data_IF_984335933035
#
_entry.id   IF_984335933035
#
_cell.length_a   1.000
_cell.length_b   1.000
_cell.length_c   1.000
_cell.angle_alpha   90.00
_cell.angle_beta   90.00
_cell.angle_gamma   90.00
#
_symmetry.space_group_name_H-M   'P 1'
#
loop_
_entity.id
_entity.type
_entity.pdbx_description
1 polymer ?
#
# COMPACT_ATOMS: atom_id res chain seq x y z
N UNK A 1 -36.20 1.34 -21.03
CA UNK A 1 -35.97 2.20 -19.68
C UNK A 1 -35.24 1.62 -18.34
N UNK A 2 -34.50 1.73 -18.70
CA UNK A 2 -33.68 1.04 -17.01
C UNK A 2 -32.92 2.45 -16.10
N UNK A 3 -33.46 3.86 -16.21
CA UNK A 3 -33.04 4.61 -15.58
C UNK A 3 -33.31 5.64 -14.77
N UNK A 4 -33.82 4.92 -13.60
CA UNK A 4 -33.94 5.60 -12.42
C UNK A 4 -33.20 4.52 -11.48
N UNK A 5 -32.30 5.54 -11.38
CA UNK A 5 -31.10 5.23 -9.80
C UNK A 5 -29.98 4.74 -10.04
N UNK A 6 -29.59 4.58 -11.21
CA UNK A 6 -28.08 4.50 -11.47
C UNK A 6 -26.70 5.48 -11.05
N UNK A 7 -27.13 6.44 -10.42
CA UNK A 7 -26.72 7.57 -9.83
C UNK A 7 -26.12 7.20 -8.48
N UNK A 8 -26.84 6.73 -8.47
CA UNK A 8 -26.99 5.99 -6.23
C UNK A 8 -26.46 5.47 -6.41
N UNK A 9 -25.98 3.69 -7.37
CA UNK A 9 -25.23 2.94 -7.19
C UNK A 9 -24.19 3.18 -7.76
N UNK A 10 -23.37 4.24 -8.87
CA UNK A 10 -22.32 4.50 -9.44
C UNK A 10 -21.24 5.00 -8.55
N UNK A 11 -21.61 5.73 -7.18
CA UNK A 11 -20.57 6.34 -6.36
C UNK A 11 -20.19 5.19 -5.62
N UNK A 12 -20.61 4.02 -5.28
CA UNK A 12 -20.75 2.61 -4.30
C UNK A 12 -20.09 1.49 -5.44
N UNK A 13 -19.76 1.54 -6.82
CA UNK A 13 -19.21 1.01 -7.59
C UNK A 13 -17.45 1.07 -7.49
N UNK A 14 -16.86 1.82 -6.90
CA UNK A 14 -15.61 2.11 -6.44
C UNK A 14 -15.25 1.21 -5.50
N UNK A 15 -15.91 1.38 -4.11
CA UNK A 15 -15.74 0.75 -3.01
C UNK A 15 -15.95 -0.39 -2.82
N UNK A 16 -17.16 -1.10 -3.53
CA UNK A 16 -17.53 -2.55 -3.98
C UNK A 16 -16.62 -3.24 -4.62
N UNK A 17 -15.69 -2.51 -5.52
CA UNK A 17 -14.79 -3.08 -6.48
C UNK A 17 -13.41 -3.07 -5.71
N UNK A 18 -13.15 -2.68 -4.70
CA UNK A 18 -11.74 -2.89 -3.87
C UNK A 18 -12.67 -3.86 -2.36
N UNK A 19 -13.33 -4.24 -2.67
CA UNK A 19 -14.15 -4.91 -1.52
C UNK A 19 -14.01 -4.21 -0.08
N UNK A 20 -14.47 -2.85 -0.05
CA UNK A 20 -14.86 -2.19 1.42
C UNK A 20 -16.21 -1.51 1.14
N UNK A 21 -17.42 -2.11 0.30
CA UNK A 21 -18.47 -1.47 0.40
C UNK A 21 -19.17 -3.34 1.41
N UNK A 22 -19.78 -2.71 2.51
CA UNK A 22 -20.38 -4.18 3.20
C UNK A 22 -21.77 -3.39 4.02
N UNK A 23 -22.30 -4.96 4.30
CA UNK A 23 -23.62 -4.41 4.81
C UNK A 23 -24.79 -4.35 3.51
N UNK A 24 -25.56 -3.43 4.08
CA UNK A 24 -27.44 -3.44 3.30
C UNK A 24 -26.98 -2.64 2.14
N UNK A 25 -25.70 -1.76 2.22
CA UNK A 25 -25.33 -1.13 1.16
C UNK A 25 -24.71 -2.07 0.07
N UNK A 26 -23.88 -3.20 0.44
CA UNK A 26 -23.10 -4.16 -0.71
C UNK A 26 -24.60 -4.99 -1.14
N UNK A 27 -25.53 -5.10 -0.36
CA UNK A 27 -26.57 -6.04 -0.92
C UNK A 27 -27.16 -5.19 -1.94
N UNK A 28 -27.96 -3.78 -1.51
CA UNK A 28 -28.51 -2.70 -2.25
C UNK A 28 -27.87 -2.79 -3.55
N UNK A 29 -26.40 -2.92 -3.74
CA UNK A 29 -25.54 -2.37 -4.60
C UNK A 29 -25.70 -3.62 -5.81
N UNK A 30 -25.93 -5.05 -5.34
CA UNK A 30 -25.67 -6.34 -5.67
C UNK A 30 -27.09 -6.62 -6.66
N UNK A 31 -28.05 -6.18 -5.71
CA UNK A 31 -29.50 -6.55 -6.21
C UNK A 31 -29.62 -5.44 -7.74
N UNK A 32 -29.40 -4.38 -7.74
CA UNK A 32 -28.78 -3.56 -8.70
C UNK A 32 -28.06 -4.15 -10.31
N UNK A 33 -26.93 -4.41 -9.61
CA UNK A 33 -26.14 -5.33 -10.64
C UNK A 33 -26.67 -6.54 -11.29
N UNK A 34 -27.46 -7.15 -10.79
CA UNK A 34 -28.38 -8.17 -11.59
C UNK A 34 -29.58 -7.92 -12.53
N UNK A 35 -29.71 -6.58 -12.53
CA UNK A 35 -31.06 -6.24 -13.38
C UNK A 35 -29.97 -4.77 -14.61
N UNK A 36 -28.98 -4.32 -14.20
CA UNK A 36 -28.43 -3.31 -14.94
C UNK A 36 -27.12 -3.58 -15.55
N UNK A 37 -27.23 -3.98 -17.02
CA UNK A 37 -25.88 -4.17 -17.68
C UNK A 37 -24.63 -3.19 -17.81
N UNK A 38 -25.26 -1.68 -17.76
CA UNK A 38 -24.37 -0.81 -17.74
C UNK A 38 -23.18 -0.53 -16.67
N UNK A 39 -24.10 -0.29 -15.43
CA UNK A 39 -23.66 -0.40 -14.26
C UNK A 39 -22.59 -2.05 -13.66
N UNK A 40 -22.95 -2.91 -14.21
CA UNK A 40 -22.13 -4.24 -14.94
C UNK A 40 -20.81 -3.51 -15.62
N UNK A 41 -21.22 -3.45 -16.30
CA UNK A 41 -20.01 -2.95 -17.37
C UNK A 41 -18.69 -1.95 -16.81
N UNK A 42 -19.17 -0.85 -16.21
CA UNK A 42 -18.36 -0.03 -15.60
C UNK A 42 -17.43 -0.56 -14.38
N UNK A 43 -18.19 -1.81 -12.92
CA UNK A 43 -17.61 -2.36 -12.73
C UNK A 43 -16.64 -3.06 -12.98
N UNK A 44 -16.98 -3.92 -13.99
CA UNK A 44 -16.05 -4.51 -14.86
C UNK A 44 -14.58 -3.31 -15.16
N UNK A 45 -14.56 -2.50 -15.27
CA UNK A 45 -13.41 -1.57 -15.49
C UNK A 45 -12.69 -1.16 -14.17
N UNK A 46 -13.57 -0.96 -13.10
CA UNK A 46 -13.09 -0.68 -12.15
C UNK A 46 -12.52 -1.59 -11.24
N UNK A 47 -12.63 -2.78 -11.58
CA UNK A 47 -11.95 -3.82 -11.29
C UNK A 47 -10.76 -4.46 -11.66
N UNK A 48 -10.54 -3.88 -12.96
CA UNK A 48 -8.84 -4.03 -13.66
C UNK A 48 -8.43 -2.85 -12.92
N UNK A 49 -9.12 -2.11 -12.78
CA UNK A 49 -8.25 -0.92 -11.87
C UNK A 49 -7.78 -1.34 -10.67
N UNK A 50 -8.74 -2.09 -9.80
CA UNK A 50 -8.53 -2.55 -8.36
C UNK A 50 -7.49 -3.64 -8.44
N UNK A 51 -7.39 -4.33 -9.31
CA UNK A 51 -5.93 -5.40 -9.79
C UNK A 51 -4.89 -4.82 -9.73
N UNK A 52 -4.39 -3.70 -10.46
CA UNK A 52 -3.41 -3.38 -10.85
C UNK A 52 -2.68 -2.44 -9.32
N UNK A 53 -3.91 -2.09 -8.99
CA UNK A 53 -3.27 -1.18 -7.53
C UNK A 53 -2.97 -2.28 -6.75
N UNK A 54 -3.84 -3.70 -6.42
CA UNK A 54 -3.82 -4.37 -5.23
C UNK A 54 -1.64 -5.16 -5.72
N UNK A 55 -1.48 -5.40 -6.66
CA UNK A 55 -0.25 -5.64 -7.35
C UNK A 55 0.94 -4.67 -6.98
N UNK A 56 0.63 -3.27 -6.69
CA UNK A 56 1.13 -2.43 -6.48
C UNK A 56 1.55 -2.45 -4.97
N UNK A 57 0.32 -2.57 -4.48
CA UNK A 57 0.90 -2.66 -2.86
C UNK A 57 2.04 -4.09 -2.36
N UNK A 58 1.37 -5.16 -3.72
CA UNK A 58 1.96 -6.32 -2.89
C UNK A 58 3.63 -6.10 -2.93
N UNK A 59 4.16 -5.60 -4.21
CA UNK A 59 5.33 -5.16 -4.60
C UNK A 59 6.30 -4.55 -3.95
N UNK A 60 5.25 -4.23 -2.70
CA UNK A 60 6.21 -2.81 -1.44
C UNK A 60 6.22 -4.12 0.06
N UNK A 61 6.30 -5.62 -0.80
CA UNK A 61 6.11 -7.00 0.18
C UNK A 61 8.07 -6.76 0.41
N UNK A 62 9.07 -6.52 1.16
CA UNK A 62 10.33 -7.00 1.35
C UNK A 62 11.70 -5.73 1.10
N UNK A 63 11.25 -4.93 0.74
CA UNK A 63 12.47 -3.67 1.43
C UNK A 63 12.15 -3.48 2.53
N UNK A 64 12.82 -4.29 3.85
CA UNK A 64 12.73 -4.38 5.35
C UNK A 64 13.05 -2.77 5.51
N UNK A 65 12.25 -2.17 6.42
CA UNK A 65 12.18 -1.24 6.97
C UNK A 65 13.31 -1.60 8.45
N UNK A 66 14.41 -1.52 7.53
CA UNK A 66 15.19 -1.68 9.04
C UNK A 66 15.16 -0.68 10.22
N UNK A 67 15.68 -1.06 11.51
CA UNK A 67 15.55 0.06 12.60
C UNK A 67 16.46 1.11 12.11
N UNK A 68 15.91 2.40 12.43
CA UNK A 68 16.78 3.72 11.87
C UNK A 68 17.58 4.09 12.93
N UNK A 69 17.74 3.30 13.88
CA UNK A 69 19.14 3.08 14.67
C UNK A 69 20.33 2.86 13.60
N UNK A 70 20.90 4.11 13.26
CA UNK A 70 21.72 3.86 12.18
C UNK A 70 23.29 3.37 12.67
N UNK A 71 23.07 2.17 13.60
CA UNK A 71 24.27 1.33 14.21
C UNK A 71 24.39 0.25 12.67
N UNK A 72 25.47 0.38 11.87
CA UNK A 72 25.92 -0.36 11.42
C UNK A 72 26.84 -1.18 12.07
N UNK A 73 26.38 -1.95 12.60
CA UNK A 73 27.20 -3.28 13.47
C UNK A 73 28.37 -4.07 12.44
N UNK A 74 29.58 -3.36 11.77
CA UNK A 74 30.67 -3.82 11.66
C UNK A 74 31.51 -4.18 12.44
N UNK A 75 31.61 -5.19 13.29
CA UNK A 75 32.42 -5.43 13.98
C UNK A 75 34.05 -5.07 13.83
N UNK A 76 34.25 -4.02 14.66
CA UNK A 76 35.46 -3.31 14.64
C UNK A 76 35.83 -3.66 15.85
N UNK A 77 36.82 -4.18 16.27
CA UNK A 77 38.28 -4.94 17.20
C UNK A 77 39.10 -3.71 17.25
N UNK A 78 38.65 -2.96 17.87
CA UNK A 78 39.44 -1.61 18.69
C UNK A 78 39.82 -1.96 19.52
N UNK A 79 40.75 -2.55 19.49
CA UNK A 79 41.77 -2.41 20.43
C UNK A 79 42.76 -1.04 20.49
N UNK A 80 42.95 -0.25 21.93
CA UNK A 80 43.06 1.69 21.99
C UNK A 80 44.85 1.37 21.16
N UNK A 81 45.17 2.54 20.57
CA UNK A 81 46.54 2.31 20.53
C UNK A 81 46.60 3.86 20.02
N UNK A 82 46.11 4.99 21.08
CA UNK A 82 47.47 6.17 20.44
C UNK A 82 48.17 6.31 20.98
N UNK A 83 49.37 6.53 20.29
CA UNK A 83 50.76 6.59 20.49
C UNK A 83 51.65 7.28 19.75
N UNK A 84 51.97 8.39 19.94
CA UNK A 84 53.32 8.82 18.82
C UNK A 84 53.66 10.37 19.95
N UNK A 85 53.47 10.64 21.26
CA UNK A 85 54.28 11.86 21.47
C UNK A 85 55.56 11.35 21.59
N UNK A 86 56.37 12.54 20.24
CA UNK A 86 57.73 12.18 20.67
C UNK A 86 58.51 12.57 21.26
N UNK A 87 60.25 13.00 21.35
CA UNK A 87 60.73 13.25 21.98
C UNK A 87 61.61 14.71 22.34
N UNK A 88 61.55 15.34 23.53
CA UNK A 88 61.56 16.95 23.73
C UNK A 88 62.19 16.90 24.87
N UNK A 89 63.71 17.51 24.83
CA UNK A 89 64.94 17.83 25.37
C UNK A 89 64.84 18.43 26.70
N UNK A 90 65.94 17.75 28.06
CA UNK A 90 65.95 18.95 29.19
C UNK A 90 66.57 20.49 28.94
N UNK A 91 65.92 21.51 29.89
CA UNK A 91 66.97 22.06 30.49
C UNK A 91 66.33 22.36 31.93
#
# INVERSE_FOLDING_TARGET
>A
MGGTDCGVYRIGLGVYAIGRLAGAEADALSAHLSGCPPCRTELARLRDVAELLARSVRRRGSAGRGPRTGASGRGLSGACAYGAAGPGRSR
#
